data_IF_465907047242
#
_entry.id   IF_465907047242
#
_cell.length_a   1.000
_cell.length_b   1.000
_cell.length_c   1.000
_cell.angle_alpha   90.00
_cell.angle_beta   90.00
_cell.angle_gamma   90.00
#
_symmetry.space_group_name_H-M   'P 1'
#
loop_
_entity.id
_entity.type
_entity.pdbx_description
1 polymer ?
#
# COMPACT_ATOMS: atom_id res chain seq x y z
N UNK A 1 -16.28 14.46 0.28
CA UNK A 1 -14.94 14.74 -0.51
C UNK A 1 -14.85 13.98 -1.73
N UNK A 2 -14.23 13.71 -2.87
CA UNK A 2 -13.89 12.54 -3.28
C UNK A 2 -12.15 12.50 -3.47
N UNK A 3 -12.28 11.72 -2.59
CA UNK A 3 -10.53 11.09 -2.07
C UNK A 3 -10.56 10.08 -3.50
N UNK A 4 -9.13 11.11 -4.33
CA UNK A 4 -8.64 10.53 -5.47
C UNK A 4 -8.01 9.26 -4.46
N UNK A 5 -7.84 7.89 -5.44
CA UNK A 5 -7.06 6.66 -5.47
C UNK A 5 -5.89 7.05 -6.40
N UNK A 6 -4.68 6.74 -5.41
CA UNK A 6 -3.51 6.78 -6.51
C UNK A 6 -3.12 5.43 -5.78
N UNK A 7 -2.59 4.48 -6.75
CA UNK A 7 -1.45 3.20 -6.73
C UNK A 7 -0.69 3.45 -8.15
N UNK A 8 0.98 3.35 -7.89
CA UNK A 8 1.27 3.55 -8.96
C UNK A 8 2.53 2.06 -8.42
N UNK A 9 3.29 1.65 -9.86
CA UNK A 9 3.86 0.48 -10.00
C UNK A 9 5.39 1.22 -9.72
N UNK A 10 6.47 1.22 -8.83
CA UNK A 10 7.31 1.87 -8.82
C UNK A 10 8.45 1.10 -9.57
N UNK A 11 8.15 -0.19 -10.05
CA UNK A 11 9.54 -0.76 -10.51
C UNK A 11 9.40 -0.68 -11.96
N UNK A 12 8.09 -0.41 -12.73
CA UNK A 12 7.96 -0.07 -14.29
C UNK A 12 7.34 1.45 -14.34
N UNK A 13 7.23 2.41 -13.40
CA UNK A 13 6.83 3.57 -13.14
C UNK A 13 7.58 4.51 -12.34
N UNK A 14 9.09 4.74 -12.31
CA UNK A 14 9.39 4.95 -11.02
C UNK A 14 9.23 6.76 -11.10
N UNK A 15 8.93 7.50 -12.24
CA UNK A 15 8.32 8.49 -11.92
C UNK A 15 6.97 8.81 -11.35
N UNK A 16 6.42 8.12 -11.14
CA UNK A 16 4.58 7.82 -10.83
C UNK A 16 3.75 8.55 -11.78
N UNK A 17 4.01 8.24 -12.96
CA UNK A 17 3.27 8.96 -14.00
C UNK A 17 1.89 8.36 -14.77
N UNK A 18 2.07 7.06 -13.72
CA UNK A 18 0.98 6.25 -14.37
C UNK A 18 0.49 5.78 -13.32
N UNK A 19 -0.97 6.29 -12.97
CA UNK A 19 -2.09 6.06 -11.97
C UNK A 19 -2.86 4.64 -11.99
N UNK A 20 -2.48 3.60 -11.60
CA UNK A 20 -3.28 2.10 -12.03
C UNK A 20 -4.28 1.66 -11.25
N UNK A 21 -4.84 2.51 -10.44
CA UNK A 21 -5.80 2.38 -9.60
C UNK A 21 -7.13 1.37 -9.80
N UNK A 22 -6.76 2.09 -10.97
CA UNK A 22 -8.51 1.86 -11.77
C UNK A 22 -8.37 0.01 -12.72
N UNK A 23 -7.46 -0.01 -12.91
CA UNK A 23 -6.51 -1.10 -13.32
C UNK A 23 -6.01 -2.33 -12.60
N UNK A 24 -5.84 -1.75 -11.45
CA UNK A 24 -5.59 -2.90 -10.65
C UNK A 24 -6.43 -4.18 -10.28
N UNK A 25 -5.93 -4.92 -9.40
CA UNK A 25 -6.97 -5.73 -8.68
C UNK A 25 -7.89 -5.15 -7.74
N UNK A 26 -8.86 -5.00 -7.32
CA UNK A 26 -9.52 -3.97 -6.82
C UNK A 26 -9.18 -4.84 -5.29
N UNK A 27 -9.26 -6.35 -4.79
CA UNK A 27 -8.73 -6.74 -4.04
C UNK A 27 -7.19 -6.11 -3.08
N UNK A 28 -6.33 -5.88 -4.56
CA UNK A 28 -5.11 -5.25 -3.56
C UNK A 28 -5.53 -4.07 -3.01
N UNK A 29 -6.50 -3.13 -3.63
CA UNK A 29 -6.16 -1.80 -3.10
C UNK A 29 -7.48 -1.78 -1.61
N UNK A 30 -8.34 -2.60 -1.28
CA UNK A 30 -8.87 -2.92 -0.40
C UNK A 30 -8.16 -3.36 0.78
N UNK A 31 -7.15 -4.01 0.75
CA UNK A 31 -6.26 -4.92 1.80
C UNK A 31 -5.14 -3.28 1.75
N UNK A 32 -4.63 -2.77 0.83
CA UNK A 32 -4.02 -1.44 1.19
C UNK A 32 -4.48 -0.32 1.78
N UNK A 33 -5.96 -0.44 1.53
CA UNK A 33 -6.69 0.78 2.57
C UNK A 33 -6.93 0.05 4.05
N UNK A 34 -7.30 -0.83 4.01
CA UNK A 34 -7.70 -1.50 5.18
C UNK A 34 -5.72 -0.77 5.93
N UNK A 35 -5.43 -1.74 5.41
CA UNK A 35 -3.47 -1.20 6.13
C UNK A 35 -3.10 0.15 6.27
N UNK A 36 -4.07 0.82 5.50
CA UNK A 36 -3.37 2.26 5.49
C UNK A 36 -4.15 2.82 6.82
N UNK A 37 -5.96 2.18 6.65
CA UNK A 37 -6.58 2.68 8.00
C UNK A 37 -5.91 2.40 9.70
N UNK A 38 -5.65 1.04 9.11
CA UNK A 38 -4.89 0.75 10.16
C UNK A 38 -3.81 1.68 11.21
N UNK A 39 -3.06 2.40 10.24
CA UNK A 39 -1.75 2.65 10.36
C UNK A 39 -2.31 3.83 10.83
N UNK A 40 -3.36 4.97 10.47
CA UNK A 40 -4.04 6.48 10.43
C UNK A 40 -4.53 6.45 12.21
N UNK A 41 -4.76 4.92 12.77
CA UNK A 41 -5.41 4.97 14.15
C UNK A 41 -4.17 4.05 14.85
N UNK A 42 -2.59 3.37 14.47
CA UNK A 42 -2.13 2.34 15.50
C UNK A 42 -0.84 3.66 16.21
N UNK A 43 -0.82 2.87 17.67
CA UNK A 43 0.19 3.72 18.33
C UNK A 43 0.77 2.88 19.41
N UNK A 44 2.22 2.93 19.09
CA UNK A 44 3.47 2.62 19.87
C UNK A 44 3.58 0.85 18.63
N UNK A 45 3.86 0.01 19.81
CA UNK A 45 4.12 -1.30 18.95
C UNK A 45 3.06 -1.66 17.64
N UNK A 46 1.74 -1.50 18.46
CA UNK A 46 0.76 -1.63 16.96
C UNK A 46 1.05 -1.28 15.78
N UNK A 47 1.74 0.03 15.55
CA UNK A 47 2.12 0.43 14.29
C UNK A 47 2.79 -0.23 13.22
N UNK A 48 4.27 -1.61 14.23
CA UNK A 48 4.46 -2.54 13.12
C UNK A 48 3.91 -3.37 12.88
N UNK A 49 2.73 -3.53 13.87
CA UNK A 49 1.85 -4.67 12.94
C UNK A 49 0.71 -4.50 12.19
N UNK A 50 0.23 -3.27 12.02
CA UNK A 50 -1.03 -2.52 11.03
C UNK A 50 0.46 -2.44 9.63
N UNK A 51 1.63 -1.97 10.16
CA UNK A 51 2.29 -1.80 8.72
C UNK A 51 2.81 -3.61 8.15
N UNK A 52 2.73 -4.29 8.90
CA UNK A 52 3.07 -5.15 8.35
C UNK A 52 2.06 -6.42 7.68
N UNK A 53 0.58 -5.69 7.49
CA UNK A 53 -0.40 -6.12 7.42
C UNK A 53 -0.02 -7.53 6.15
N UNK A 54 -0.78 -7.78 5.78
CA UNK A 54 -0.58 -8.87 4.31
C UNK A 54 -1.53 -7.71 3.47
N UNK A 55 -0.42 -7.59 2.33
CA UNK A 55 -1.13 -6.72 0.70
C UNK A 55 -0.67 -7.83 -0.15
N UNK A 56 -2.21 -8.40 -0.67
CA UNK A 56 -1.88 -9.70 -1.01
C UNK A 56 -0.98 -9.32 -2.52
N UNK A 57 0.38 -10.03 -2.24
CA UNK A 57 1.16 -10.13 -3.46
C UNK A 57 2.02 -8.60 -3.56
N UNK A 58 2.22 -8.11 -2.88
CA UNK A 58 3.94 -7.45 -3.03
C UNK A 58 4.94 -8.14 -2.39
N UNK A 59 5.62 -9.15 -3.32
CA UNK A 59 6.84 -9.99 -2.61
C UNK A 59 7.81 -8.82 -3.36
N UNK A 60 8.26 -7.77 -2.32
CA UNK A 60 9.26 -7.36 -2.37
C UNK A 60 10.38 -8.19 -1.72
N UNK A 61 11.37 -8.88 -2.36
CA UNK A 61 12.57 -9.00 -2.12
C UNK A 61 13.06 -8.39 -0.86
N UNK A 62 13.38 -8.72 0.01
CA UNK A 62 14.19 -8.46 1.42
C UNK A 62 13.76 -6.69 1.38
N UNK A 63 13.43 -6.53 3.09
CA UNK A 63 14.31 -6.29 4.16
C UNK A 63 16.01 -5.82 3.43
N UNK A 64 15.19 -4.14 2.95
CA UNK A 64 16.35 -3.37 3.32
C UNK A 64 15.66 -1.98 4.39
N UNK A 65 15.21 -2.64 5.45
CA UNK A 65 15.70 -1.72 6.73
C UNK A 65 17.07 -1.22 6.38
N UNK A 66 17.63 -0.18 6.29
CA UNK A 66 19.01 0.92 6.86
C UNK A 66 18.24 1.12 8.77
#
# INVERSE_FOLDING_TARGET
MNQEIELYDLVNDPYEMNNVARSTNPVILGQLHAQLDAMKHCTGASCRVADSMPNGAISAPALLVQ
#
